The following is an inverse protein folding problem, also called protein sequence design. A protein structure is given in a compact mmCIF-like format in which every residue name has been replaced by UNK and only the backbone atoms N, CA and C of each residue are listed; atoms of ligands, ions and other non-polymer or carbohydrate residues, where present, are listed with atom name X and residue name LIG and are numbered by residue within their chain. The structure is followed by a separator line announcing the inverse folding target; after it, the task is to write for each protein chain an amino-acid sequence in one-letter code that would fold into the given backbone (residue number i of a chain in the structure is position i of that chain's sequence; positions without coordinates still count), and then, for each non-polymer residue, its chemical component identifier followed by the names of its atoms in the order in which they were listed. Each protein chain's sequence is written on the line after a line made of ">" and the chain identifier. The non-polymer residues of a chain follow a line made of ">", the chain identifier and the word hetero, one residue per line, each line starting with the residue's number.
data_IF_586782695021
#
_entry.id   IF_586782695021
#
_cell.length_a   1.000
_cell.length_b   1.000
_cell.length_c   1.000
_cell.angle_alpha   90.00
_cell.angle_beta   90.00
_cell.angle_gamma   90.00
#
_symmetry.space_group_name_H-M   'P 1'
#
loop_
_entity.id
_entity.type
_entity.pdbx_description
1 polymer ?
#
# COMPACT_ATOMS: atom_id res chain seq x y z
N UNK A 1 -14.50 -0.87 21.75
CA UNK A 1 -13.52 0.05 21.55
C UNK A 1 -13.49 0.23 20.22
N UNK A 2 -13.07 1.22 20.00
CA UNK A 2 -12.83 2.54 18.69
C UNK A 2 -11.79 2.07 17.74
N UNK A 3 -11.05 1.72 16.35
CA UNK A 3 -10.70 1.33 15.88
C UNK A 3 -9.86 2.27 16.13
N UNK A 4 -8.02 2.00 15.99
CA UNK A 4 -7.23 2.88 15.95
C UNK A 4 -6.23 2.68 14.81
N UNK A 5 -4.99 3.91 14.84
CA UNK A 5 -4.48 3.95 13.14
C UNK A 5 -3.71 2.68 12.93
N UNK A 6 -3.17 1.81 14.05
CA UNK A 6 -2.78 0.31 13.58
C UNK A 6 -3.82 -1.05 12.90
N UNK A 7 -4.85 -0.51 13.37
CA UNK A 7 -6.16 -1.05 13.03
C UNK A 7 -6.47 -1.14 11.21
N UNK A 8 -6.65 0.87 10.97
CA UNK A 8 -6.94 0.72 9.55
C UNK A 8 -5.63 0.41 8.73
N UNK A 9 -4.05 0.59 8.99
CA UNK A 9 -2.96 0.58 8.29
C UNK A 9 -2.85 -0.81 7.88
N UNK A 10 -2.81 -1.57 9.21
CA UNK A 10 -2.98 -3.28 9.15
C UNK A 10 -4.13 -3.93 7.55
N UNK A 11 -5.34 -3.30 8.22
CA UNK A 11 -6.50 -3.85 7.29
C UNK A 11 -6.13 -3.17 5.90
N UNK A 12 -6.29 -1.74 5.75
CA UNK A 12 -5.28 -1.57 4.15
C UNK A 12 -4.60 -2.48 3.78
N UNK A 13 -3.03 -2.45 3.90
CA UNK A 13 -2.09 -3.59 3.86
C UNK A 13 -3.20 -4.78 3.39
N UNK A 14 -3.93 -5.43 4.20
CA UNK A 14 -4.25 -6.75 3.98
C UNK A 14 -4.89 -6.59 2.62
N UNK A 15 -5.87 -5.78 2.66
CA UNK A 15 -6.80 -5.45 1.58
C UNK A 15 -5.81 -5.35 0.23
N UNK A 16 -5.04 -4.68 0.13
CA UNK A 16 -4.06 -4.91 -0.92
C UNK A 16 -3.09 -6.06 -0.87
N UNK A 17 -3.04 -6.60 -0.09
CA UNK A 17 -2.24 -8.28 -0.12
C UNK A 17 -3.44 -9.33 -0.40
N UNK A 18 -4.46 -8.94 -0.62
CA UNK A 18 -5.78 -9.90 -1.09
C UNK A 18 -5.98 -9.42 -2.56
N UNK A 19 -5.87 -8.39 -2.86
CA UNK A 19 -5.83 -7.50 -4.09
C UNK A 19 -4.89 -8.79 -5.48
N UNK A 20 -3.43 -8.03 -4.31
CA UNK A 20 -2.20 -9.30 -5.22
C UNK A 20 -2.80 -10.38 -5.22
N UNK A 21 -3.14 -11.43 -4.07
CA UNK A 21 -3.40 -12.70 -4.22
C UNK A 21 -4.44 -12.73 -5.10
N UNK A 22 -5.24 -12.73 -5.22
CA UNK A 22 -6.83 -12.89 -5.62
C UNK A 22 -7.25 -12.62 -7.24
N UNK A 23 -6.64 -10.80 -7.74
CA UNK A 23 -7.10 -10.14 -8.75
C UNK A 23 -8.16 -9.58 -7.88
N UNK A 24 -9.10 -9.62 -6.95
CA UNK A 24 -10.31 -8.91 -6.85
C UNK A 24 -9.85 -7.27 -6.72
N UNK A 25 -11.14 -6.75 -7.36
CA UNK A 25 -10.86 -4.95 -7.38
C UNK A 25 -11.55 -5.05 -6.20
N UNK A 26 -12.69 -5.14 -5.47
CA UNK A 26 -13.29 -4.82 -4.31
C UNK A 26 -11.90 -4.76 -2.82
N UNK A 27 -10.92 -5.38 -3.32
CA UNK A 27 -10.16 -5.09 -2.26
C UNK A 27 -9.62 -3.91 -2.60
N UNK A 28 -9.55 -3.67 -3.36
CA UNK A 28 -8.91 -1.59 -3.87
C UNK A 28 -9.78 -1.11 -3.34
N UNK A 29 -10.81 -1.24 -3.75
CA UNK A 29 -12.21 -0.62 -3.42
C UNK A 29 -11.77 -0.15 -1.43
N UNK A 30 -12.03 -1.06 -0.94
CA UNK A 30 -11.98 -1.49 0.37
C UNK A 30 -10.88 -0.55 0.76
N UNK A 31 -9.42 -0.55 0.52
CA UNK A 31 -7.96 -0.22 0.78
C UNK A 31 -8.29 1.21 0.89
N UNK A 32 -9.02 2.05 -0.27
CA UNK A 32 -8.96 3.30 -0.99
C UNK A 32 -10.09 3.76 0.10
N UNK A 33 -11.10 2.98 0.61
CA UNK A 33 -12.55 3.70 1.92
C UNK A 33 -11.24 3.89 2.88
N UNK A 34 -11.00 2.85 3.30
CA UNK A 34 -10.14 2.81 4.57
C UNK A 34 -9.00 3.87 4.75
N UNK A 35 -8.09 3.62 3.76
CA UNK A 35 -7.58 4.68 3.82
C UNK A 35 -8.10 6.21 3.77
N UNK A 36 -9.08 6.87 2.82
CA UNK A 36 -10.28 8.31 3.24
C UNK A 36 -10.63 7.97 4.54
N UNK A 37 -10.78 7.33 5.46
CA UNK A 37 -11.05 7.31 6.90
C UNK A 37 -10.49 7.14 7.46
N UNK A 38 -9.10 6.76 7.65
CA UNK A 38 -7.72 6.92 8.34
C UNK A 38 -7.08 8.31 8.27
N UNK A 39 -7.22 8.85 6.45
CA UNK A 39 -7.18 10.26 6.07
C UNK A 39 -7.73 11.13 6.97
N UNK A 40 -9.13 11.20 7.21
CA UNK A 40 -10.02 12.15 7.76
C UNK A 40 -9.71 11.67 9.00
N UNK A 41 -9.95 10.73 9.95
CA UNK A 41 -9.84 11.26 11.23
C UNK A 41 -8.27 11.01 11.83
N UNK A 42 -7.33 10.72 11.33
CA UNK A 42 -6.41 10.42 12.19
C UNK A 42 -4.99 10.87 11.80
N UNK A 43 -5.05 12.09 10.23
CA UNK A 43 -4.07 12.58 9.60
C UNK A 43 -3.22 13.79 10.49
N UNK A 44 -2.07 13.80 10.54
CA UNK A 44 -1.34 15.11 11.21
C UNK A 44 -1.09 15.73 9.95
N UNK A 45 -1.74 17.08 9.77
CA UNK A 45 -1.13 18.31 8.45
C UNK A 45 0.75 18.35 8.84
N UNK A 46 1.37 18.30 10.36
CA UNK A 46 2.72 18.45 10.06
C UNK A 46 3.26 16.59 9.34
N UNK A 47 2.56 15.75 9.03
CA UNK A 47 2.51 14.41 8.27
C UNK A 47 2.34 13.50 9.36
N UNK A 48 1.94 12.13 8.85
CA UNK A 48 1.47 11.28 9.82
C UNK A 48 0.11 10.98 10.02
N UNK A 49 0.08 10.12 11.40
CA UNK A 49 -1.30 10.29 11.77
C UNK A 49 -0.85 9.85 13.05
N UNK A 50 -2.12 9.74 13.75
CA UNK A 50 -2.11 9.73 15.52
C UNK A 50 -2.58 9.00 15.91
N UNK A 51 -2.65 7.92 16.61
CA UNK A 51 -2.91 6.45 17.08
C UNK A 51 -4.46 6.45 17.43
N UNK A 52 -5.27 7.73 17.71
CA UNK A 52 -6.12 8.11 18.16
C UNK A 52 -7.20 8.87 17.06
N UNK A 53 -8.79 8.73 16.57
CA UNK A 53 -9.49 9.79 16.27
C UNK A 53 -9.58 10.76 16.69
N UNK A 54 -9.54 11.82 16.06
CA UNK A 54 -9.58 13.70 16.22
C UNK A 54 -11.08 13.51 16.67
N UNK A 55 -12.20 12.66 16.26
CA UNK A 55 -13.70 13.02 16.46
C UNK A 55 -13.68 11.76 18.23
N UNK A 56 -13.14 11.19 18.40
CA UNK A 56 -12.62 10.26 19.56
C UNK A 56 -13.55 11.23 20.71
N UNK A 57 -14.25 10.64 21.56
CA UNK A 57 -14.83 11.34 22.82
C UNK A 57 -14.14 11.04 23.94
N UNK A 58 -13.27 9.63 23.69
CA UNK A 58 -12.41 9.46 24.82
C UNK A 58 -11.09 9.80 25.55
N UNK A 59 -10.30 10.19 24.59
CA UNK A 59 -9.07 10.81 24.67
C UNK A 59 -9.03 12.32 24.56
N UNK A 60 -8.85 13.57 25.25
CA UNK A 60 -8.66 14.34 24.70
C UNK A 60 -7.68 14.58 23.53
N UNK A 61 -7.65 16.03 22.82
CA UNK A 61 -7.41 16.01 21.76
C UNK A 61 -5.57 15.96 21.96
N UNK A 62 -5.28 17.23 22.99
CA UNK A 62 -3.95 17.11 23.49
C UNK A 62 -3.47 16.25 24.23
N UNK A 63 -3.54 14.64 23.74
CA UNK A 63 -2.51 13.79 24.10
C UNK A 63 -2.80 12.66 23.20
N UNK A 64 -3.04 13.06 21.95
CA UNK A 64 -2.66 11.80 20.84
C UNK A 64 -1.20 11.68 20.40
N UNK A 65 -1.49 10.23 21.12
CA UNK A 65 -0.01 9.96 20.45
C UNK A 65 -0.14 9.48 19.04
N UNK A 66 1.36 9.92 18.45
CA UNK A 66 1.61 9.99 17.19
C UNK A 66 2.85 8.62 17.31
N UNK A 67 2.57 6.85 16.95
CA UNK A 67 3.53 6.25 16.83
C UNK A 67 4.70 6.27 15.96
N UNK A 68 5.74 6.41 16.45
CA UNK A 68 6.84 6.73 15.68
C UNK A 68 7.87 5.35 15.60
N UNK A 69 8.12 4.65 16.58
CA UNK A 69 8.69 3.41 16.74
C UNK A 69 8.09 1.80 16.35
N UNK A 70 8.94 1.28 15.43
CA UNK A 70 8.23 -0.12 15.34
C UNK A 70 8.67 -1.21 16.36
N UNK A 71 7.99 -1.81 17.09
CA UNK A 71 8.20 -2.82 18.65
C UNK A 71 8.19 -4.26 18.01
N UNK A 72 8.03 -4.96 18.40
CA UNK A 72 7.09 -6.47 18.09
C UNK A 72 6.23 -6.28 17.19
N UNK A 73 5.63 -5.12 17.11
CA UNK A 73 4.52 -5.13 15.75
C UNK A 73 4.84 -3.79 15.18
N UNK A 74 5.02 -3.54 13.82
CA UNK A 74 5.05 -2.30 13.34
C UNK A 74 4.23 -1.25 13.59
N UNK A 75 5.02 -0.04 13.44
CA UNK A 75 4.05 1.13 13.91
C UNK A 75 3.06 1.16 12.67
N UNK A 76 1.85 2.08 13.74
CA UNK A 76 0.98 2.05 12.44
C UNK A 76 1.44 3.37 11.18
N UNK A 77 2.48 4.30 11.44
CA UNK A 77 2.83 5.37 10.82
C UNK A 77 3.58 4.51 9.36
N UNK A 78 4.74 3.70 10.30
CA UNK A 78 5.60 2.63 8.91
C UNK A 78 4.50 1.91 8.35
N UNK A 79 3.51 1.64 8.75
CA UNK A 79 2.37 0.75 7.95
C UNK A 79 1.64 1.04 7.03
N UNK A 80 1.25 2.40 7.44
CA UNK A 80 0.56 3.58 6.70
C UNK A 80 1.35 4.05 5.57
N UNK A 81 2.76 4.36 5.66
CA UNK A 81 4.03 5.05 5.21
C UNK A 81 3.60 4.06 3.59
N UNK A 82 3.78 2.47 4.37
CA UNK A 82 3.80 1.73 3.03
C UNK A 82 2.58 1.34 2.33
N UNK A 83 1.41 1.51 3.07
CA UNK A 83 0.02 1.21 1.87
C UNK A 83 -0.03 2.16 1.20
N UNK A 84 0.07 4.21 1.91
CA UNK A 84 0.16 5.02 0.89
C UNK A 84 0.64 4.83 -0.40
N UNK A 85 2.40 4.06 -0.50
CA UNK A 85 2.88 3.87 -1.55
C UNK A 85 2.84 3.09 -2.72
N UNK A 86 2.01 1.83 -1.90
CA UNK A 86 1.20 0.82 -2.87
C UNK A 86 -0.12 0.98 -3.51
N UNK A 87 -0.86 2.02 -2.68
CA UNK A 87 -1.94 2.87 -3.29
C UNK A 87 -1.25 3.45 -4.60
N UNK A 88 -0.42 4.46 -4.24
CA UNK A 88 0.02 5.74 -5.08
C UNK A 88 0.60 4.72 -6.34
N UNK A 89 1.14 3.46 -6.42
CA UNK A 89 1.93 2.61 -7.57
C UNK A 89 0.17 1.92 -8.24
N UNK A 90 -0.45 1.51 -7.68
CA UNK A 90 -1.70 1.23 -8.35
C UNK A 90 -2.48 1.89 -8.79
N UNK A 91 -2.86 3.41 -8.14
CA UNK A 91 -3.56 3.86 -8.51
C UNK A 91 -3.25 5.29 -9.00
N UNK A 92 -2.28 5.48 -8.99
CA UNK A 92 -1.27 6.33 -10.06
C UNK A 92 -2.10 8.36 -8.99
N UNK A 93 -2.14 8.09 -8.41
CA UNK A 93 -2.58 9.09 -7.51
C UNK A 93 -1.31 9.48 -6.50
N UNK A 94 -1.08 10.86 -7.01
CA UNK A 94 -0.20 11.54 -6.92
C UNK A 94 -0.57 11.92 -4.79
N UNK A 95 -1.53 11.90 -4.83
CA UNK A 95 -1.57 12.50 -3.33
C UNK A 95 -1.16 11.53 -2.08
N UNK A 96 -1.73 10.37 -2.19
CA UNK A 96 -1.24 8.85 -1.64
C UNK A 96 0.31 9.42 -1.49
N UNK A 97 0.76 9.47 -2.57
CA UNK A 97 2.54 9.56 -2.43
C UNK A 97 3.26 10.70 -1.90
N UNK A 98 2.47 11.70 -2.03
CA UNK A 98 2.79 12.87 -0.93
C UNK A 98 2.54 12.76 0.36
N UNK A 99 0.71 12.07 0.65
CA UNK A 99 1.06 11.46 2.32
C UNK A 99 2.34 10.59 2.38
N UNK A 100 2.48 9.45 1.63
CA UNK A 100 3.59 8.78 2.12
C UNK A 100 4.84 9.52 2.52
N UNK A 101 5.23 10.23 1.59
CA UNK A 101 6.65 11.25 1.63
C UNK A 101 6.20 11.98 2.96
N UNK A 102 5.35 12.64 3.38
CA UNK A 102 4.89 13.56 4.72
C UNK A 102 5.14 12.73 5.90
N UNK A 103 4.38 11.32 5.70
CA UNK A 103 4.93 10.07 6.93
C UNK A 103 6.14 10.00 6.92
N UNK A 104 6.73 9.28 5.98
CA UNK A 104 8.39 8.91 5.97
C UNK A 104 8.81 10.40 6.44
N UNK A 105 9.01 11.81 6.05
CA UNK A 105 9.73 12.93 6.81
C UNK A 105 9.69 13.10 8.13
N UNK A 106 8.07 12.82 8.67
CA UNK A 106 8.00 12.69 10.09
C UNK A 106 8.65 11.66 10.70
N UNK A 107 9.45 10.67 9.98
CA UNK A 107 9.49 9.65 10.86
C UNK A 107 10.94 9.98 10.87
N UNK A 108 11.54 11.17 10.12
CA UNK A 108 12.80 11.03 9.64
C UNK A 108 14.06 11.03 9.98
N UNK A 109 13.95 11.57 11.64
CA UNK A 109 15.23 11.58 12.47
C UNK A 109 15.21 10.13 12.67
N UNK A 110 14.16 9.24 13.08
CA UNK A 110 15.08 7.67 13.64
C UNK A 110 15.11 6.86 12.33
N UNK A 111 14.56 6.89 11.31
CA UNK A 111 15.51 6.44 9.87
C UNK A 111 16.87 6.78 9.64
N UNK A 112 17.34 8.04 10.25
CA UNK A 112 18.28 8.73 10.23
C UNK A 112 19.45 7.95 11.62
N UNK A 113 18.98 8.39 12.53
CA UNK A 113 19.30 7.93 13.79
C UNK A 113 19.70 7.09 14.26
N UNK A 114 18.40 6.53 14.43
CA UNK A 114 17.99 5.16 14.97
C UNK A 114 16.97 3.93 13.84
N UNK A 115 18.12 3.51 13.06
CA UNK A 115 17.13 2.48 12.02
C UNK A 115 16.69 1.86 11.97
N UNK A 116 17.18 0.79 13.09
CA UNK A 116 16.64 -0.55 13.62
C UNK A 116 15.60 -0.09 14.12
N UNK A 117 14.77 0.91 15.07
CA UNK A 117 13.49 1.11 15.68
C UNK A 117 12.70 1.56 14.46
N UNK A 118 13.16 1.21 13.07
CA UNK A 118 12.05 1.66 12.40
C UNK A 118 11.55 0.37 10.51
N UNK A 119 12.32 -0.16 10.99
CA UNK A 119 12.41 -1.35 9.50
C UNK A 119 11.54 -1.25 8.82
N UNK A 120 10.32 -1.11 9.21
CA UNK A 120 8.76 -1.22 8.00
C UNK A 120 9.15 0.03 7.64
N UNK A 121 9.34 1.47 8.12
CA UNK A 121 9.39 2.53 7.48
C UNK A 121 10.65 2.25 6.58
N UNK A 122 11.83 1.30 6.58
CA UNK A 122 12.66 1.55 5.77
C UNK A 122 12.46 0.94 4.77
N UNK A 123 11.27 -0.35 4.50
CA UNK A 123 10.35 -0.64 3.75
C UNK A 123 9.72 0.17 2.85
N UNK A 124 9.04 0.91 3.51
CA UNK A 124 8.42 2.25 2.92
C UNK A 124 9.72 2.98 1.95
N UNK A 125 10.67 3.27 2.98
CA UNK A 125 11.65 4.39 2.00
C UNK A 125 12.46 3.59 0.85
N UNK A 126 12.76 2.13 1.06
CA UNK A 126 13.08 1.75 -0.35
C UNK A 126 12.37 1.61 -1.42
N UNK A 127 10.48 1.49 -0.99
CA UNK A 127 9.92 1.30 -2.12
C UNK A 127 9.65 2.55 -2.55
N UNK A 128 9.69 3.41 -1.63
CA UNK A 128 9.47 5.21 -2.09
C UNK A 128 10.75 5.57 -3.29
N UNK A 129 11.96 4.84 -3.36
CA UNK A 129 12.82 5.36 -3.59
C UNK A 129 13.10 4.58 -5.08
N UNK A 130 12.46 2.92 -4.91
CA UNK A 130 12.40 2.03 -6.51
C UNK A 130 11.64 2.31 -7.38
N UNK A 131 12.23 2.44 -8.73
CA UNK A 131 11.63 2.54 -9.96
C UNK A 131 10.98 1.43 -9.78
N UNK A 132 9.57 1.79 -9.45
CA UNK A 132 9.04 0.58 -9.27
C UNK A 132 8.24 0.52 -10.91
N UNK A 133 8.72 -0.78 -11.83
CA UNK A 133 8.05 -1.12 -13.20
C UNK A 133 6.62 -1.67 -12.47
N UNK A 134 5.37 -1.86 -12.54
CA UNK A 134 4.16 -2.76 -12.33
C UNK A 134 4.27 -3.49 -13.14
N UNK A 135 4.67 -4.81 -12.40
CA UNK A 135 4.54 -6.43 -13.33
C UNK A 135 3.68 -6.86 -13.19
N UNK A 136 2.48 -6.77 -13.92
CA UNK A 136 0.98 -7.30 -14.53
C UNK A 136 1.50 -8.77 -15.11
N UNK A 137 1.11 -9.93 -14.08
CA UNK A 137 1.07 -11.17 -14.54
C UNK A 137 -0.22 -11.94 -15.01
N UNK A 138 -0.39 -12.23 -16.18
CA UNK A 138 -1.64 -12.47 -16.79
C UNK A 138 -1.89 -13.87 -17.02
N UNK A 139 -2.35 -14.74 -16.00
CA UNK A 139 -2.85 -15.89 -16.37
C UNK A 139 -4.19 -16.32 -16.75
N UNK A 140 -4.20 -17.70 -17.37
CA UNK A 140 -5.16 -18.07 -18.17
C UNK A 140 -6.19 -17.88 -17.12
N UNK A 141 -7.67 -17.74 -17.19
CA UNK A 141 -8.54 -18.35 -16.57
C UNK A 141 -8.99 -19.28 -16.14
N UNK A 142 -9.01 -19.68 -14.53
CA UNK A 142 -8.65 -20.28 -13.78
C UNK A 142 -7.79 -20.83 -12.99
N UNK A 143 -6.21 -20.25 -13.22
CA UNK A 143 -5.14 -20.39 -12.84
C UNK A 143 -4.82 -19.81 -11.74
N UNK A 144 -4.38 -20.05 -10.55
CA UNK A 144 -4.03 -19.60 -9.65
C UNK A 144 -2.85 -18.73 -9.93
N UNK A 145 -3.29 -17.46 -9.60
CA UNK A 145 -2.24 -16.46 -10.29
C UNK A 145 -1.13 -16.14 -9.15
N UNK A 146 -1.15 -16.31 -7.88
CA UNK A 146 -0.09 -17.53 -6.49
C UNK A 146 1.28 -18.03 -7.00
N UNK A 147 0.81 -19.09 -8.08
CA UNK A 147 1.62 -19.83 -8.17
C UNK A 147 2.78 -18.99 -9.66
N UNK A 148 1.88 -17.96 -10.60
CA UNK A 148 3.26 -17.51 -11.62
C UNK A 148 3.77 -16.54 -11.07
N UNK A 149 3.88 -15.76 -9.66
CA UNK A 149 4.30 -14.78 -9.01
C UNK A 149 5.46 -15.51 -8.53
N UNK A 150 5.56 -16.36 -7.89
CA UNK A 150 6.94 -17.30 -7.55
C UNK A 150 8.42 -17.67 -7.97
N UNK A 151 7.43 -17.25 -9.53
CA UNK A 151 8.82 -17.18 -10.39
C UNK A 151 9.89 -15.99 -10.79
N UNK A 152 9.16 -14.81 -10.06
CA UNK A 152 10.09 -13.80 -10.53
C UNK A 152 10.38 -12.96 -8.77
N UNK A 153 11.53 -13.12 -8.14
CA UNK A 153 12.04 -13.28 -7.37
C UNK A 153 12.19 -11.27 -6.70
N UNK A 154 12.06 -10.26 -7.29
CA UNK A 154 12.23 -8.84 -7.15
C UNK A 154 11.68 -7.94 -7.65
N UNK A 155 10.43 -8.21 -7.34
CA UNK A 155 9.37 -6.86 -8.09
C UNK A 155 7.93 -6.92 -7.56
N UNK A 156 7.54 -5.99 -6.71
CA UNK A 156 5.96 -5.98 -6.82
C UNK A 156 5.06 -6.31 -7.90
N UNK A 157 4.44 -7.41 -7.69
CA UNK A 157 3.92 -8.07 -8.59
C UNK A 157 1.90 -7.84 -8.53
N UNK A 158 1.77 -6.98 -9.22
CA UNK A 158 0.24 -6.83 -9.37
C UNK A 158 -0.52 -8.23 -10.28
N UNK A 159 -0.83 -9.29 -9.78
CA UNK A 159 -1.39 -10.07 -9.92
C UNK A 159 -2.65 -10.03 -10.75
N UNK A 160 -3.28 -10.35 -11.96
CA UNK A 160 -4.39 -9.99 -12.08
C UNK A 160 -4.82 -11.08 -13.52
N UNK A 161 -6.25 -11.45 -13.90
CA UNK A 161 -6.79 -12.46 -14.48
C UNK A 161 -6.88 -11.33 -15.80
N UNK A 162 -6.95 -12.06 -16.75
CA UNK A 162 -7.05 -11.24 -18.29
C UNK A 162 -8.30 -10.13 -18.09
N UNK A 163 -9.70 -11.24 -17.97
CA UNK A 163 -10.99 -10.21 -17.78
C UNK A 163 -10.75 -9.01 -16.71
N UNK A 164 -10.08 -9.45 -15.57
CA UNK A 164 -10.16 -8.44 -14.48
C UNK A 164 -9.41 -7.12 -14.54
N UNK A 165 -8.14 -7.36 -15.42
CA UNK A 165 -7.10 -6.43 -16.07
C UNK A 165 -8.21 -5.42 -16.85
N UNK A 166 -9.32 -5.68 -17.75
CA UNK A 166 -9.53 -5.01 -18.24
C UNK A 166 -10.96 -3.59 -17.57
N UNK A 167 -11.05 -4.13 -16.30
CA UNK A 167 -11.41 -3.37 -15.67
C UNK A 167 -10.74 -2.45 -14.57
N UNK A 168 -9.47 -2.91 -14.35
CA UNK A 168 -8.71 -2.10 -13.65
C UNK A 168 -7.77 -1.29 -14.94
N UNK A 169 -7.69 -1.31 -16.19
CA UNK A 169 -7.43 -0.48 -16.97
C UNK A 169 -8.86 0.50 -17.38
N UNK A 170 -9.73 0.09 -17.26
CA UNK A 170 -10.80 1.14 -17.85
C UNK A 170 -11.04 2.56 -16.98
N UNK A 171 -10.96 3.13 -17.95
CA UNK A 171 -10.65 4.48 -17.45
C UNK A 171 -9.25 5.25 -16.76
N UNK A 172 -8.28 4.41 -16.87
CA UNK A 172 -6.80 5.04 -16.54
C UNK A 172 -6.09 4.95 -17.59
N UNK A 173 -5.28 6.14 -17.64
CA UNK A 173 -4.55 6.36 -18.75
C UNK A 173 -3.35 6.17 -18.83
N UNK A 174 -3.26 4.54 -18.50
CA UNK A 174 -1.99 3.97 -18.35
C UNK A 174 -0.84 3.43 -19.22
N UNK A 175 -1.66 4.21 -20.96
CA UNK A 175 -1.17 3.73 -22.16
C UNK A 175 0.41 4.12 -22.11
N UNK A 176 1.17 4.67 -21.69
CA UNK A 176 2.46 5.95 -21.71
C UNK A 176 3.61 5.74 -21.23
N UNK A 177 3.28 5.09 -19.69
CA UNK A 177 4.87 4.82 -18.50
C UNK A 177 5.07 3.35 -18.54
N UNK A 178 6.17 3.54 -18.92
CA UNK A 178 7.22 2.54 -18.70
C UNK A 178 6.67 1.14 -17.69
N UNK A 179 5.64 0.73 -17.87
CA UNK A 179 5.06 -0.89 -17.29
C UNK A 179 5.11 -1.70 -18.41
N UNK A 180 6.55 -2.49 -17.87
CA UNK A 180 6.59 -3.91 -18.21
C UNK A 180 5.36 -4.88 -18.25
N UNK A 181 4.85 -4.90 -19.99
CA UNK A 181 4.04 -5.80 -19.73
C UNK A 181 3.90 -6.94 -20.64
N UNK A 182 4.37 -8.13 -19.29
CA UNK A 182 4.73 -9.82 -19.80
C UNK A 182 3.66 -10.67 -19.58
N UNK A 183 3.16 -10.57 -20.86
CA UNK A 183 1.99 -11.45 -21.36
C UNK A 183 2.84 -12.70 -21.75
N UNK A 184 2.73 -13.98 -20.32
CA UNK A 184 3.34 -15.32 -21.00
C UNK A 184 1.96 -15.92 -21.64
N UNK A 185 1.53 -15.96 -23.40
CA UNK A 185 0.52 -16.59 -23.69
C UNK A 185 1.00 -18.64 -23.58
N UNK A 186 -0.14 -19.03 -23.10
CA UNK A 186 0.27 -20.16 -22.81
C UNK A 186 0.61 -20.47 -24.38
N UNK A 187 1.41 -21.68 -24.27
CA UNK A 187 2.16 -22.20 -25.01
C UNK A 187 1.07 -22.92 -26.04
N UNK A 188 0.82 -22.68 -27.58
CA UNK A 188 -0.26 -23.51 -28.43
C UNK A 188 0.46 -24.74 -28.53
N UNK A 189 -0.47 -25.65 -27.64
CA UNK A 189 -0.32 -27.13 -28.00
C UNK A 189 -0.62 -26.94 -29.36
N UNK A 190 0.22 -27.66 -30.41
CA UNK A 190 0.01 -27.90 -32.21
C UNK A 190 -0.71 -29.66 -31.86
#
# INVERSE_FOLDING_TARGET
>A
HPAVLEDYATLILACLDLLEATGDTRWLDDAIALQGTLDRHFADPAGGYFRTAADGVDVPLLFREKPDQDGAEPSGNSQAALGLLRLAAITEDAEYRRRAEGTLRSLGRLITEVPHAVPKALCALDLAHAAVRAVIIVTPDGAEPAQAAARTAETTIILATWNRIRELLRGRGWATSAALLHITEPARRV
#
